data_IF_580870887766
#
_entry.id   IF_580870887766
#
_cell.length_a   1.000
_cell.length_b   1.000
_cell.length_c   1.000
_cell.angle_alpha   90.00
_cell.angle_beta   90.00
_cell.angle_gamma   90.00
#
_symmetry.space_group_name_H-M   'P 1'
#
loop_
_entity.id
_entity.type
_entity.pdbx_description
1 polymer ?
#
# COMPACT_ATOMS: atom_id res chain seq x y z
N UNK A 1 -12.59 -20.56 10.72
CA UNK A 1 -11.95 -18.92 10.97
C UNK A 1 -11.93 -18.39 10.15
N UNK A 2 -12.64 -17.13 11.05
CA UNK A 2 -13.09 -15.77 9.35
C UNK A 2 -12.26 -14.99 8.83
N UNK A 3 -11.99 -15.02 7.52
CA UNK A 3 -11.12 -14.20 6.92
C UNK A 3 -11.49 -12.63 7.53
N UNK A 4 -10.07 -11.78 7.27
CA UNK A 4 -10.17 -10.31 7.44
C UNK A 4 -9.70 -9.79 6.30
N UNK A 5 -9.05 -10.58 5.20
CA UNK A 5 -9.41 -9.62 4.09
C UNK A 5 -10.76 -9.58 3.87
N UNK A 6 -11.00 -8.02 2.56
CA UNK A 6 -12.23 -7.92 2.12
C UNK A 6 -11.71 -7.10 0.68
N UNK A 7 -12.93 -6.27 0.36
CA UNK A 7 -12.86 -5.34 -1.02
C UNK A 7 -12.83 -3.79 -0.40
N UNK A 8 -12.09 -3.14 -0.63
CA UNK A 8 -12.35 -1.71 -0.23
C UNK A 8 -13.38 -0.99 -0.90
N UNK A 9 -14.13 -0.25 -0.85
CA UNK A 9 -14.90 0.28 -2.17
C UNK A 9 -15.14 1.80 -1.53
N UNK A 10 -14.46 2.90 -2.38
CA UNK A 10 -14.20 4.24 -2.21
C UNK A 10 -14.49 4.86 -3.12
N UNK A 11 -13.46 6.35 -3.51
CA UNK A 11 -13.80 7.63 -4.00
C UNK A 11 -11.92 7.76 -4.37
N UNK A 12 -11.53 8.11 -5.07
CA UNK A 12 -9.98 8.56 -5.41
C UNK A 12 -10.45 10.52 -5.88
N UNK A 13 -10.06 11.33 -5.41
CA UNK A 13 -10.38 12.14 -5.55
C UNK A 13 -8.80 13.06 -6.10
N UNK A 14 -8.74 13.46 -7.16
CA UNK A 14 -7.56 14.37 -7.30
C UNK A 14 -8.04 15.94 -7.78
N UNK A 15 -6.88 16.97 -7.23
CA UNK A 15 -7.26 17.98 -7.22
C UNK A 15 -6.27 18.86 -7.50
N UNK A 16 -5.54 19.36 -8.54
CA UNK A 16 -4.48 20.68 -8.86
C UNK A 16 -4.85 22.29 -8.30
N UNK A 17 -4.31 22.61 -7.64
CA UNK A 17 -5.08 24.06 -7.90
C UNK A 17 -4.63 25.14 -8.08
N UNK A 18 -2.87 25.06 -9.00
CA UNK A 18 -2.21 25.63 -9.87
C UNK A 18 -1.82 24.84 -10.80
N UNK A 19 -0.50 25.35 -12.18
CA UNK A 19 -1.14 26.56 -12.07
C UNK A 19 -2.98 27.40 -12.77
N UNK A 20 -3.93 26.02 -13.03
CA UNK A 20 -5.53 26.29 -13.15
C UNK A 20 -6.01 25.25 -11.97
N UNK A 21 -7.02 25.70 -11.56
CA UNK A 21 -7.63 24.84 -10.59
C UNK A 21 -8.21 23.65 -11.46
N UNK A 22 -8.01 22.29 -11.29
CA UNK A 22 -8.59 21.43 -12.05
C UNK A 22 -9.02 20.13 -10.78
N UNK A 23 -9.79 19.34 -11.52
CA UNK A 23 -9.90 18.11 -10.19
C UNK A 23 -10.73 17.22 -10.86
N UNK A 24 -10.61 16.04 -10.75
CA UNK A 24 -11.29 15.06 -10.96
C UNK A 24 -11.61 13.89 -9.68
N UNK A 25 -12.89 13.63 -10.11
CA UNK A 25 -12.89 12.28 -8.84
C UNK A 25 -13.57 10.90 -9.61
N UNK A 26 -13.64 9.50 -8.98
CA UNK A 26 -13.63 8.36 -9.84
C UNK A 26 -13.95 7.35 -8.73
N UNK A 27 -15.03 6.24 -8.94
CA UNK A 27 -15.06 5.54 -7.40
C UNK A 27 -13.99 4.50 -7.96
N UNK A 28 -13.02 3.87 -6.93
CA UNK A 28 -12.57 2.95 -7.57
C UNK A 28 -12.97 1.30 -5.77
N UNK A 29 -12.29 0.45 -6.70
CA UNK A 29 -11.86 -0.56 -5.14
C UNK A 29 -10.61 -0.99 -5.64
N UNK A 30 -10.17 -1.44 -4.25
CA UNK A 30 -8.89 -1.76 -3.53
C UNK A 30 -9.33 -3.34 -2.66
N UNK A 31 -8.23 -4.27 -3.05
CA UNK A 31 -8.01 -5.51 -2.11
C UNK A 31 -7.44 -5.14 -0.67
N UNK A 32 -8.16 -5.21 0.03
CA UNK A 32 -7.62 -5.46 1.50
C UNK A 32 -7.24 -6.76 1.82
N UNK A 33 -5.92 -7.29 1.83
CA UNK A 33 -5.34 -8.27 2.05
C UNK A 33 -4.56 -8.83 3.50
N UNK A 34 -4.88 -9.46 4.59
CA UNK A 34 -4.25 -10.11 5.58
C UNK A 34 -3.44 -10.77 4.55
N UNK A 35 -1.85 -10.45 4.80
CA UNK A 35 -0.76 -11.44 4.30
C UNK A 35 -0.62 -12.84 4.40
N UNK A 36 -1.14 -12.97 5.85
CA UNK A 36 -1.09 -14.16 6.67
C UNK A 36 -2.76 -15.43 5.90
N UNK A 37 -3.11 -14.73 5.25
CA UNK A 37 -4.35 -15.41 5.00
C UNK A 37 -4.23 -15.99 2.90
N UNK A 38 -3.14 -15.22 2.33
CA UNK A 38 -2.91 -15.01 0.84
C UNK A 38 -3.19 -16.31 -0.09
N UNK A 39 -2.30 -17.72 0.70
CA UNK A 39 -2.64 -18.99 0.24
C UNK A 39 -4.05 -19.50 0.24
N UNK A 40 -4.95 -18.86 0.94
CA UNK A 40 -6.27 -19.70 1.48
C UNK A 40 -7.41 -18.46 0.92
N UNK A 41 -7.09 -16.71 0.64
CA UNK A 41 -8.04 -16.10 0.97
C UNK A 41 -9.44 -15.71 -0.80
N UNK A 42 -8.15 -16.72 -1.54
CA UNK A 42 -9.09 -17.05 -2.81
C UNK A 42 -9.64 -18.84 -3.66
N UNK A 43 -9.49 -19.46 -2.14
CA UNK A 43 -9.79 -20.60 -2.33
C UNK A 43 -11.46 -20.77 -2.94
N UNK A 44 -11.47 -21.78 -4.42
CA UNK A 44 -13.11 -21.76 -4.39
C UNK A 44 -13.56 -20.57 -5.42
N UNK A 45 -12.35 -19.87 -5.76
CA UNK A 45 -12.66 -18.64 -6.53
C UNK A 45 -12.00 -18.57 -8.01
N UNK A 46 -12.76 -18.80 -8.45
CA UNK A 46 -12.44 -19.26 -10.52
C UNK A 46 -11.71 -17.96 -10.95
N UNK A 47 -12.28 -16.53 -10.80
CA UNK A 47 -11.81 -15.45 -11.12
C UNK A 47 -10.62 -15.18 -10.50
N UNK A 48 -10.23 -15.60 -9.12
CA UNK A 48 -8.89 -14.64 -8.31
C UNK A 48 -8.00 -15.91 -7.87
N UNK A 49 -6.88 -15.16 -8.01
CA UNK A 49 -5.58 -16.38 -7.37
C UNK A 49 -4.41 -15.74 -6.96
N UNK A 50 -3.71 -16.32 -6.40
CA UNK A 50 -2.26 -15.79 -6.07
C UNK A 50 -0.97 -16.94 -6.71
N UNK A 51 -2.08 -18.11 -7.24
CA UNK A 51 -0.69 -19.13 -7.61
C UNK A 51 -0.85 -19.33 -9.36
N UNK A 52 -2.07 -19.40 -9.46
CA UNK A 52 -2.56 -19.45 -10.89
C UNK A 52 -2.61 -18.36 -11.38
N UNK A 53 -2.46 -18.11 -13.21
CA UNK A 53 -3.06 -17.63 -14.23
C UNK A 53 -4.59 -17.11 -13.49
N UNK A 54 -5.18 -15.82 -13.49
CA UNK A 54 -6.58 -15.77 -13.34
C UNK A 54 -7.15 -13.91 -13.67
N UNK A 55 -8.41 -13.89 -14.03
CA UNK A 55 -8.61 -12.59 -14.24
C UNK A 55 -7.99 -11.25 -13.06
N UNK A 56 -7.62 -11.78 -12.27
CA UNK A 56 -7.34 -11.03 -10.87
C UNK A 56 -6.66 -11.76 -9.93
N UNK A 57 -5.13 -10.74 -10.32
CA UNK A 57 -3.97 -12.34 -9.87
C UNK A 57 -3.26 -11.14 -8.91
N UNK A 58 -2.81 -12.02 -7.53
CA UNK A 58 -1.77 -11.35 -6.63
C UNK A 58 -0.34 -12.29 -6.81
N UNK A 59 0.35 -11.31 -7.31
CA UNK A 59 1.72 -11.48 -7.98
C UNK A 59 2.69 -11.25 -7.51
N UNK A 60 3.04 -12.18 -6.28
CA UNK A 60 4.88 -11.88 -5.56
C UNK A 60 5.26 -10.68 -6.29
N UNK A 61 5.81 -10.70 -7.75
CA UNK A 61 6.61 -9.80 -7.94
C UNK A 61 6.14 -8.59 -7.96
N UNK A 62 4.75 -7.97 -8.06
CA UNK A 62 4.10 -6.77 -8.79
C UNK A 62 4.33 -6.31 -7.15
N UNK A 63 4.80 -6.52 -6.22
CA UNK A 63 4.87 -5.67 -4.79
C UNK A 63 6.59 -6.11 -4.36
N UNK A 64 6.40 -4.75 -2.64
CA UNK A 64 7.04 -4.88 -2.53
C UNK A 64 8.86 -6.13 -2.28
N UNK A 65 9.92 -5.11 -2.60
CA UNK A 65 10.95 -6.29 -1.94
C UNK A 65 11.08 -7.25 -2.90
N UNK A 66 12.37 -8.10 -2.91
CA UNK A 66 12.77 -9.46 -3.43
C UNK A 66 11.59 -10.35 -3.86
N UNK A 67 11.30 -10.74 -4.81
CA UNK A 67 10.02 -11.71 -5.39
C UNK A 67 10.26 -12.78 -4.48
N UNK A 68 11.46 -13.41 -4.65
CA UNK A 68 11.85 -14.88 -3.89
C UNK A 68 11.94 -14.44 -2.08
N UNK A 69 11.11 -13.49 -1.47
CA UNK A 69 11.15 -13.53 -0.07
C UNK A 69 9.87 -13.02 0.03
N UNK A 70 8.93 -13.47 1.24
CA UNK A 70 7.59 -13.80 1.58
C UNK A 70 7.67 -12.28 1.95
N UNK A 71 6.57 -11.51 1.30
CA UNK A 71 6.24 -10.00 1.40
C UNK A 71 6.14 -9.75 2.85
N UNK A 72 5.55 -10.96 3.51
CA UNK A 72 5.20 -10.01 5.07
C UNK A 72 6.73 -9.96 5.86
N UNK A 73 7.61 -10.79 5.65
CA UNK A 73 8.92 -10.90 5.70
C UNK A 73 9.39 -9.16 5.00
N UNK A 74 9.48 -9.10 3.84
CA UNK A 74 10.11 -7.94 3.04
C UNK A 74 9.12 -6.76 4.04
N UNK A 75 8.20 -6.87 3.81
CA UNK A 75 7.83 -5.29 4.62
C UNK A 75 8.75 -5.29 6.13
N UNK A 76 8.51 -6.46 6.82
CA UNK A 76 8.96 -6.58 8.50
C UNK A 76 10.53 -5.79 8.22
N UNK A 77 11.37 -6.34 7.46
CA UNK A 77 12.73 -6.11 6.77
C UNK A 77 12.78 -4.49 6.82
N UNK A 78 11.90 -4.41 5.91
CA UNK A 78 12.09 -2.78 5.37
C UNK A 78 11.41 -1.58 6.73
N UNK A 79 10.71 -2.06 7.48
CA UNK A 79 10.43 -0.84 8.94
C UNK A 79 11.68 -1.17 9.61
N UNK A 80 11.95 -2.27 10.23
CA UNK A 80 13.03 -2.28 11.05
C UNK A 80 14.62 -1.57 10.44
N UNK A 81 14.69 -1.92 8.95
CA UNK A 81 16.07 -1.16 7.91
C UNK A 81 15.50 0.36 8.46
N UNK A 82 14.44 0.98 8.59
CA UNK A 82 14.02 2.24 8.24
C UNK A 82 14.37 2.46 10.01
N UNK A 83 14.70 1.97 10.80
CA UNK A 83 15.12 2.31 12.23
C UNK A 83 13.28 2.58 13.47
N UNK A 84 12.36 2.23 12.25
CA UNK A 84 11.40 1.60 12.95
C UNK A 84 11.11 0.16 13.88
N UNK A 85 10.79 0.18 15.00
CA UNK A 85 10.62 -1.40 16.01
C UNK A 85 9.77 -2.24 14.97
N UNK A 86 10.75 -3.77 14.45
CA UNK A 86 10.49 -4.37 13.85
C UNK A 86 8.51 -5.46 13.99
N UNK A 87 7.57 -5.11 13.30
CA UNK A 87 6.31 -5.53 13.31
C UNK A 87 6.20 -6.45 14.34
N UNK A 88 5.50 -6.66 14.86
CA UNK A 88 5.35 -8.28 15.40
C UNK A 88 3.30 -8.76 15.45
N UNK A 89 2.57 -7.96 14.98
CA UNK A 89 1.23 -8.14 14.57
C UNK A 89 0.99 -8.09 13.30
N UNK A 90 0.05 -8.47 12.99
CA UNK A 90 -0.40 -9.00 11.30
C UNK A 90 -0.41 -7.60 10.35
N UNK A 91 0.13 -8.53 9.14
CA UNK A 91 0.42 -7.05 7.87
C UNK A 91 -0.85 -7.35 7.59
N UNK A 92 -1.66 -5.95 6.93
CA UNK A 92 -2.36 -6.32 5.95
C UNK A 92 -2.13 -4.98 4.79
N UNK A 93 -2.72 -5.60 3.49
CA UNK A 93 -2.26 -5.12 2.35
C UNK A 93 -3.71 -4.20 1.49
N UNK A 94 -3.44 -2.98 1.83
CA UNK A 94 -4.35 -2.12 0.66
C UNK A 94 -3.65 -1.81 -0.61
N UNK A 95 -4.04 -2.59 -1.90
CA UNK A 95 -3.95 -2.56 -3.22
C UNK A 95 -4.38 -3.14 -4.15
N UNK A 96 -3.89 -2.48 -5.56
CA UNK A 96 -4.90 -3.27 -7.26
C UNK A 96 -3.94 -4.32 -6.74
N UNK A 97 -4.55 -5.69 -7.42
CA UNK A 97 -4.17 -6.59 -7.92
C UNK A 97 -4.14 -6.24 -9.89
N UNK A 98 -2.93 -7.71 -10.50
CA UNK A 98 -2.90 -7.53 -11.82
C UNK A 98 -4.35 -8.14 -12.12
N UNK A 99 -5.05 -7.58 -12.98
CA UNK A 99 -6.34 -7.75 -13.60
C UNK A 99 -6.27 -7.47 -14.97
N UNK A 100 -6.79 -8.80 -15.82
CA UNK A 100 -6.55 -9.34 -17.17
C UNK A 100 -4.90 -9.21 -17.50
N UNK A 101 -4.06 -9.48 -16.87
CA UNK A 101 -2.55 -9.78 -17.52
C UNK A 101 -1.94 -7.95 -16.54
N UNK A 102 -2.51 -6.88 -16.81
CA UNK A 102 -1.95 -6.23 -16.15
C UNK A 102 -2.12 -5.67 -15.21
N UNK A 103 -0.99 -5.11 -14.54
CA UNK A 103 -0.97 -4.29 -13.10
C UNK A 103 -0.66 -2.83 -13.59
N UNK A 104 -1.77 -2.29 -12.86
CA UNK A 104 -1.61 -0.78 -12.59
C UNK A 104 -2.56 -0.37 -11.17
N UNK A 105 -0.77 -0.16 -10.35
CA UNK A 105 -0.76 -0.42 -8.96
C UNK A 105 -0.24 1.26 -8.60
N UNK A 106 -0.67 2.62 -8.79
CA UNK A 106 0.50 3.76 -8.08
C UNK A 106 0.66 3.53 -7.15
N UNK A 107 -0.13 2.89 -5.85
CA UNK A 107 0.59 2.46 -4.57
C UNK A 107 -0.57 1.10 -4.17
N UNK A 108 0.66 0.98 -3.12
CA UNK A 108 0.70 -0.24 -2.11
C UNK A 108 0.25 0.33 -0.81
N UNK A 109 -0.27 0.26 -0.12
CA UNK A 109 -0.51 0.53 1.86
C UNK A 109 -0.50 -0.81 2.53
N UNK A 110 0.81 -0.74 3.24
CA UNK A 110 0.93 -2.29 4.03
C UNK A 110 0.71 -1.44 5.56
N UNK A 111 -0.21 -1.56 6.31
CA UNK A 111 -0.93 -1.56 7.42
C UNK A 111 -0.18 -2.23 8.30
N UNK A 112 0.89 -2.26 9.07
CA UNK A 112 1.52 -2.65 10.16
C UNK A 112 1.08 -2.84 11.76
N UNK A 113 0.03 -3.58 12.12
CA UNK A 113 -0.44 -3.42 13.14
C UNK A 113 0.49 -3.70 14.68
N UNK A 114 0.08 -3.64 15.68
CA UNK A 114 0.26 -3.93 17.31
C UNK A 114 0.04 -5.54 17.23
N UNK A 115 0.93 -6.28 18.11
CA UNK A 115 0.86 -7.64 18.55
C UNK A 115 -0.71 -8.16 18.58
N UNK A 116 -1.68 -7.72 19.10
CA UNK A 116 -3.19 -7.51 19.37
C UNK A 116 -3.64 -7.41 17.88
N UNK A 117 -3.35 -7.07 16.83
CA UNK A 117 -4.26 -6.75 15.99
C UNK A 117 -5.34 -5.44 15.97
N UNK A 118 -5.02 -4.60 17.35
CA UNK A 118 -5.70 -3.81 17.36
C UNK A 118 -5.68 -2.31 16.64
N UNK A 119 -4.32 -1.48 16.63
CA UNK A 119 -3.56 -0.38 16.42
C UNK A 119 -2.91 -0.34 15.23
N UNK A 120 -2.90 0.30 14.58
CA UNK A 120 -1.53 0.63 13.39
C UNK A 120 -0.58 0.95 13.48
N UNK A 121 0.84 0.77 13.75
CA UNK A 121 2.02 1.39 14.67
C UNK A 121 2.51 2.19 13.50
N UNK A 122 2.62 1.43 11.97
CA UNK A 122 3.36 1.61 10.99
C UNK A 122 2.43 1.37 9.87
N UNK A 123 3.01 2.32 8.71
CA UNK A 123 1.99 2.14 7.63
C UNK A 123 3.74 2.61 6.54
N UNK A 124 3.78 1.15 5.68
CA UNK A 124 4.38 1.42 4.59
C UNK A 124 3.77 1.86 3.48
N UNK A 125 4.29 2.53 2.06
CA UNK A 125 3.54 3.32 1.13
C UNK A 125 4.68 2.83 0.43
N UNK A 126 4.20 1.48 -0.60
CA UNK A 126 5.47 1.46 -1.63
C UNK A 126 4.71 2.65 -2.89
N UNK A 127 5.23 3.19 -3.68
CA UNK A 127 4.86 4.52 -4.80
C UNK A 127 5.28 3.62 -5.74
N UNK A 128 4.25 3.20 -7.04
CA UNK A 128 5.15 2.82 -8.25
C UNK A 128 5.05 3.84 -9.25
N UNK A 129 5.97 4.61 -9.64
CA UNK A 129 6.28 5.35 -10.77
C UNK A 129 5.82 4.89 -12.00
N UNK A 130 5.11 5.43 -12.86
CA UNK A 130 4.70 5.10 -14.48
C UNK A 130 5.44 6.43 -14.72
N UNK A 131 5.92 6.21 -16.38
CA UNK A 131 6.22 4.77 -16.86
C UNK A 131 7.43 4.19 -16.32
N UNK A 132 8.14 4.56 -15.76
CA UNK A 132 9.61 3.62 -15.62
C UNK A 132 9.58 2.68 -14.54
N UNK A 133 8.50 2.39 -13.92
CA UNK A 133 8.25 1.24 -13.17
C UNK A 133 9.05 1.11 -11.82
N UNK A 134 10.09 2.19 -11.53
CA UNK A 134 10.37 2.68 -10.24
C UNK A 134 9.78 2.32 -9.66
N UNK A 135 9.97 1.97 -8.37
CA UNK A 135 9.28 1.80 -7.02
C UNK A 135 10.03 2.16 -5.44
N UNK A 136 9.40 2.72 -4.99
CA UNK A 136 10.09 3.86 -3.86
C UNK A 136 9.05 2.98 -2.59
N UNK A 137 9.66 2.88 -1.44
CA UNK A 137 8.60 2.31 -0.16
C UNK A 137 9.00 3.52 0.66
N UNK A 138 8.16 4.01 1.17
CA UNK A 138 8.29 5.23 2.60
C UNK A 138 7.50 4.35 4.06
N UNK A 139 7.96 4.18 4.67
CA UNK A 139 7.55 3.67 6.20
C UNK A 139 7.27 5.19 7.06
N UNK A 140 6.07 5.14 7.42
CA UNK A 140 5.77 6.15 8.42
C UNK A 140 4.91 5.62 10.05
N UNK A 141 5.09 5.96 10.31
CA UNK A 141 5.30 5.84 12.24
C UNK A 141 3.86 6.51 12.57
N UNK A 142 2.92 6.52 13.50
CA UNK A 142 2.11 7.18 14.50
C UNK A 142 2.65 8.01 15.48
N UNK A 143 2.59 8.93 15.65
CA UNK A 143 3.17 9.90 16.45
C UNK A 143 2.72 9.27 18.23
N UNK A 144 1.59 9.07 18.34
CA UNK A 144 1.86 8.41 19.76
C UNK A 144 0.47 7.32 20.14
N UNK A 145 -0.04 6.46 20.61
CA UNK A 145 -0.48 5.68 20.59
C UNK A 145 -1.80 6.48 20.42
N UNK A 146 -2.77 5.46 19.17
CA UNK A 146 -3.94 5.86 18.91
C UNK A 146 -4.64 7.35 18.60
N UNK A 147 -3.67 7.96 17.86
CA UNK A 147 -3.58 9.11 17.20
C UNK A 147 -3.80 8.86 15.31
N UNK A 148 -4.55 9.06 14.92
CA UNK A 148 -4.11 8.16 13.04
C UNK A 148 -2.91 8.98 12.58
N UNK A 149 -2.00 7.71 11.89
CA UNK A 149 -0.95 7.87 11.69
C UNK A 149 -0.99 8.74 10.11
N UNK A 150 -0.50 10.02 11.04
CA UNK A 150 -0.15 11.19 10.44
C UNK A 150 1.06 11.99 9.78
N UNK A 151 1.39 12.09 9.44
CA UNK A 151 3.38 12.02 8.33
C UNK A 151 2.97 13.44 8.43
N UNK A 152 3.46 14.73 8.59
CA UNK A 152 3.32 15.90 8.23
C UNK A 152 4.98 15.91 7.43
N UNK A 153 5.04 17.12 6.73
CA UNK A 153 6.62 17.74 6.68
C UNK A 153 8.09 16.43 6.06
N UNK A 154 7.53 15.35 5.37
CA UNK A 154 8.61 14.67 4.74
C UNK A 154 9.39 15.43 4.10
N UNK A 155 10.16 16.15 4.24
CA UNK A 155 11.11 17.03 3.47
C UNK A 155 11.77 16.17 2.49
N UNK A 156 11.29 15.60 1.34
CA UNK A 156 11.98 14.41 0.54
C UNK A 156 12.60 15.57 -0.09
N UNK A 157 14.34 14.81 -0.39
CA UNK A 157 15.35 15.28 -1.00
C UNK A 157 14.90 14.31 -2.17
N UNK A 158 13.98 14.58 -2.97
CA UNK A 158 13.06 13.18 -4.02
C UNK A 158 14.56 12.97 -4.95
N UNK A 159 14.86 11.23 -4.86
CA UNK A 159 15.43 10.77 -6.10
C UNK A 159 15.22 10.53 -7.08
N UNK A 160 13.99 10.73 -7.43
CA UNK A 160 13.05 10.08 -8.06
C UNK A 160 11.74 10.69 -8.66
N UNK A 161 11.43 10.73 -10.27
CA UNK A 161 10.02 11.42 -10.58
C UNK A 161 9.19 10.58 -10.14
N UNK A 162 7.93 10.97 -9.42
CA UNK A 162 6.76 10.59 -9.11
C UNK A 162 5.83 10.52 -10.23
N UNK A 163 5.70 12.04 -10.82
CA UNK A 163 5.13 12.65 -11.95
C UNK A 163 6.08 13.32 -12.72
N UNK A 164 5.76 13.44 -13.84
CA UNK A 164 6.36 14.48 -15.15
C UNK A 164 6.19 15.67 -14.70
N UNK A 165 4.98 15.79 -14.03
CA UNK A 165 4.50 17.59 -13.95
C UNK A 165 4.80 17.63 -12.73
N UNK A 166 5.30 17.02 -11.87
CA UNK A 166 5.96 17.97 -10.40
C UNK A 166 7.20 18.17 -10.06
N UNK A 167 7.77 18.99 -9.72
CA UNK A 167 8.95 19.45 -9.20
C UNK A 167 9.50 18.94 -8.23
N UNK A 168 10.93 18.50 -8.32
CA UNK A 168 11.43 17.37 -7.51
C UNK A 168 11.62 18.02 -5.67
N UNK A 169 11.32 19.46 -5.96
CA UNK A 169 11.35 20.06 -4.34
C UNK A 169 9.44 20.01 -4.03
N UNK A 170 9.05 18.84 -3.89
CA UNK A 170 7.74 18.85 -2.98
C UNK A 170 7.57 18.35 -1.42
N UNK A 171 6.73 19.08 -0.78
CA UNK A 171 6.63 18.92 0.73
C UNK A 171 5.24 17.39 0.89
N UNK A 172 5.80 16.50 0.73
CA UNK A 172 4.37 15.50 1.10
C UNK A 172 3.64 15.67 2.54
N UNK A 173 2.53 15.93 3.12
CA UNK A 173 1.18 15.79 4.15
C UNK A 173 0.56 14.51 3.56
N UNK A 174 0.77 13.52 4.83
CA UNK A 174 0.31 11.91 4.36
C UNK A 174 -0.33 11.77 5.72
N UNK A 175 -2.08 11.77 5.12
CA UNK A 175 -3.02 10.83 6.57
C UNK A 175 -3.68 10.65 6.21
N UNK A 176 -3.28 9.01 7.09
CA UNK A 176 -4.21 7.89 6.91
C UNK A 176 -5.31 8.29 8.23
N UNK A 177 -6.18 7.60 7.79
CA UNK A 177 -7.08 6.93 8.77
C UNK A 177 -7.51 4.99 9.20
N UNK A 178 -7.50 4.61 10.52
CA UNK A 178 -7.20 3.43 10.67
C UNK A 178 -7.98 2.42 9.69
N UNK A 179 -8.37 0.88 9.25
CA UNK A 179 -8.91 0.10 8.43
C UNK A 179 -9.89 0.11 9.28
N UNK A 180 -11.13 0.76 8.33
CA UNK A 180 -12.31 0.22 8.61
C UNK A 180 -13.25 -0.66 8.79
N UNK A 181 -14.40 -1.23 8.85
CA UNK A 181 -15.27 -2.48 8.21
C UNK A 181 -16.38 -2.11 7.55
#
# INVERSE_FOLDING_TARGET
MKLKSCIYVGQVRHRRFAPARHGFSYRLFMMYLDLSELDRVFDGRWLWSATRPALARFRRSDYLGDPGVNLDTAVRDLVEARGVPRPTGPIRLLTHLRYFGYCFNPASFYYCFDAGGRFVEAIVVEVTNTPWAERHAYVLTAEKNGDPVTCRNLALRKGFHVSPFMPMDIDYDWRFSDPGK
#
